data_IF_627292653951
#
_entry.id   IF_627292653951
#
_cell.length_a   1.000
_cell.length_b   1.000
_cell.length_c   1.000
_cell.angle_alpha   90.00
_cell.angle_beta   90.00
_cell.angle_gamma   90.00
#
_symmetry.space_group_name_H-M   'P 1'
#
loop_
_entity.id
_entity.type
_entity.pdbx_description
1 polymer ?
#
# COMPACT_ATOMS: atom_id res chain seq x y z
N UNK A 1 -11.97 18.90 -19.64
CA UNK A 1 -11.20 18.54 -18.08
C UNK A 1 -10.40 20.02 -17.33
N UNK A 2 -10.58 19.91 -16.14
CA UNK A 2 -9.81 20.84 -15.49
C UNK A 2 -8.54 20.67 -15.70
N UNK A 3 -7.64 22.07 -16.09
CA UNK A 3 -6.43 21.64 -15.84
C UNK A 3 -5.74 22.07 -14.30
N UNK A 4 -6.75 22.41 -13.19
CA UNK A 4 -6.93 22.83 -12.02
C UNK A 4 -6.23 21.75 -11.08
N UNK A 5 -4.63 22.45 -10.44
CA UNK A 5 -4.31 20.97 -9.74
C UNK A 5 -4.84 20.06 -8.67
N UNK A 6 -5.28 21.59 -7.46
CA UNK A 6 -6.59 20.44 -7.08
C UNK A 6 -7.94 20.00 -7.25
N UNK A 7 -8.55 20.93 -8.63
CA UNK A 7 -9.60 19.83 -8.46
C UNK A 7 -9.20 18.32 -9.42
N UNK A 8 -7.92 18.18 -10.01
CA UNK A 8 -7.18 16.72 -10.07
C UNK A 8 -7.25 16.43 -8.81
N UNK A 9 -6.65 16.93 -8.39
CA UNK A 9 -6.25 15.69 -6.77
C UNK A 9 -7.77 15.59 -6.37
N UNK A 10 -8.60 15.89 -6.24
CA UNK A 10 -9.70 16.14 -5.32
C UNK A 10 -10.78 15.08 -6.92
N UNK A 11 -10.97 15.29 -7.84
CA UNK A 11 -11.42 13.64 -8.62
C UNK A 11 -10.54 12.99 -9.12
N UNK A 12 -9.25 12.53 -8.42
CA UNK A 12 -8.48 11.78 -8.22
C UNK A 12 -9.01 10.52 -6.58
N UNK A 13 -9.13 11.57 -5.72
CA UNK A 13 -9.54 11.13 -4.81
C UNK A 13 -11.02 10.29 -4.91
N UNK A 14 -11.72 11.23 -5.22
CA UNK A 14 -13.12 11.19 -5.50
C UNK A 14 -13.12 9.69 -6.26
N UNK A 15 -12.38 9.49 -7.43
CA UNK A 15 -12.22 8.13 -8.43
C UNK A 15 -11.46 6.65 -7.57
N UNK A 16 -10.82 7.24 -6.82
CA UNK A 16 -10.61 5.93 -6.06
C UNK A 16 -11.26 5.74 -5.01
N UNK A 17 -12.24 6.79 -4.34
CA UNK A 17 -13.12 6.58 -3.62
C UNK A 17 -14.38 5.72 -3.80
N UNK A 18 -14.74 5.26 -4.93
CA UNK A 18 -15.77 4.64 -5.81
C UNK A 18 -15.30 3.26 -4.97
N UNK A 19 -14.15 2.41 -5.04
CA UNK A 19 -13.91 1.30 -4.87
C UNK A 19 -14.59 1.00 -3.13
N UNK A 20 -14.92 1.74 -2.08
CA UNK A 20 -15.79 2.20 -0.82
C UNK A 20 -17.05 1.50 -1.16
N UNK A 21 -18.03 2.45 -2.19
CA UNK A 21 -18.74 2.48 -2.43
C UNK A 21 -19.76 1.69 -3.32
N UNK A 22 -18.98 1.02 -3.89
CA UNK A 22 -18.94 -0.32 -4.59
C UNK A 22 -19.60 -1.80 -4.21
N UNK A 23 -20.48 -2.19 -4.33
CA UNK A 23 -20.99 -3.49 -3.70
C UNK A 23 -19.81 -4.56 -3.72
N UNK A 24 -19.73 -4.70 -1.88
CA UNK A 24 -18.78 -5.69 -1.79
C UNK A 24 -18.04 -7.08 -2.61
N UNK A 25 -19.53 -7.69 -3.61
CA UNK A 25 -19.12 -8.61 -4.37
C UNK A 25 -18.49 -7.86 -5.68
N UNK A 26 -18.42 -7.07 -5.73
CA UNK A 26 -17.98 -5.90 -6.96
C UNK A 26 -16.85 -5.45 -7.04
N UNK A 27 -16.31 -4.97 -5.84
CA UNK A 27 -15.20 -4.50 -5.82
C UNK A 27 -13.86 -5.20 -6.48
N UNK A 28 -13.49 -6.70 -6.34
CA UNK A 28 -12.40 -7.16 -6.88
C UNK A 28 -12.67 -7.15 -8.85
N UNK A 29 -14.16 -7.61 -9.42
CA UNK A 29 -14.37 -7.11 -10.72
C UNK A 29 -13.89 -5.65 -10.86
N UNK A 30 -14.53 -4.48 -9.99
CA UNK A 30 -14.40 -3.43 -10.35
C UNK A 30 -12.53 -2.64 -10.39
N UNK A 31 -11.58 -3.16 -9.67
CA UNK A 31 -10.03 -3.08 -9.43
C UNK A 31 -9.42 -3.93 -10.97
N UNK A 32 -9.91 -4.86 -11.21
CA UNK A 32 -9.90 -5.86 -12.33
C UNK A 32 -9.52 -5.07 -14.03
N UNK A 33 -11.23 -4.33 -13.62
CA UNK A 33 -11.62 -3.78 -15.02
C UNK A 33 -10.74 -2.63 -15.61
N UNK A 34 -10.71 -1.50 -14.08
CA UNK A 34 -9.76 -0.59 -14.15
C UNK A 34 -8.44 -0.80 -14.52
N UNK A 35 -7.62 -1.70 -13.99
CA UNK A 35 -6.27 -2.17 -13.96
C UNK A 35 -6.02 -2.33 -15.98
N UNK A 36 -7.49 -3.47 -16.21
CA UNK A 36 -7.04 -3.91 -17.76
C UNK A 36 -7.75 -2.99 -18.75
N UNK A 37 -8.42 -1.66 -18.29
CA UNK A 37 -8.56 -0.71 -19.26
C UNK A 37 -7.24 0.20 -19.06
N UNK A 38 -6.47 0.48 -17.84
CA UNK A 38 -5.42 1.72 -17.21
C UNK A 38 -4.39 0.84 -18.52
N UNK A 39 -4.07 -0.32 -18.33
CA UNK A 39 -2.86 -1.16 -18.92
C UNK A 39 -2.83 -0.80 -20.23
N UNK A 40 -4.46 -1.34 -20.94
CA UNK A 40 -4.51 -1.27 -22.45
C UNK A 40 -4.40 -0.06 -22.98
N UNK A 41 -4.87 1.25 -22.30
CA UNK A 41 -5.28 2.24 -22.92
C UNK A 41 -3.76 3.39 -22.78
N UNK A 42 -2.34 2.77 -22.07
CA UNK A 42 -1.47 3.36 -21.24
C UNK A 42 -0.53 4.32 -22.52
N UNK A 43 -0.36 3.25 -23.75
CA UNK A 43 0.44 3.81 -24.47
C UNK A 43 -0.13 5.74 -25.35
N UNK A 44 -1.59 5.09 -25.66
CA UNK A 44 -2.05 5.89 -25.58
C UNK A 44 -2.31 7.25 -25.45
N UNK A 45 -1.65 7.60 -24.17
CA UNK A 45 -2.22 8.86 -23.23
C UNK A 45 -0.97 9.35 -23.53
N UNK A 46 -1.42 10.92 -23.48
CA UNK A 46 -1.04 12.04 -23.57
C UNK A 46 0.69 12.18 -22.37
N UNK A 47 1.50 12.38 -22.94
CA UNK A 47 2.41 12.16 -21.59
C UNK A 47 2.58 13.63 -21.08
N UNK A 48 1.73 14.77 -21.20
CA UNK A 48 1.58 15.64 -20.01
C UNK A 48 0.69 15.65 -19.22
N UNK A 49 -0.04 14.60 -19.67
CA UNK A 49 -1.05 13.84 -18.73
C UNK A 49 -0.90 13.01 -17.85
N UNK A 50 -0.14 12.41 -17.69
CA UNK A 50 0.12 11.29 -16.90
C UNK A 50 0.38 11.02 -15.66
N UNK A 51 1.00 12.68 -14.90
CA UNK A 51 0.99 12.76 -13.47
C UNK A 51 -0.28 12.55 -12.91
N UNK A 52 -1.43 12.76 -13.20
CA UNK A 52 -2.86 13.12 -12.72
C UNK A 52 -3.38 11.40 -12.82
N UNK A 53 -2.68 10.50 -14.15
CA UNK A 53 -3.10 9.35 -13.93
C UNK A 53 -2.17 8.23 -13.03
N UNK A 54 -0.73 8.71 -12.71
CA UNK A 54 -0.63 8.21 -11.49
C UNK A 54 -0.41 8.51 -10.31
N UNK A 55 -1.38 9.62 -9.86
CA UNK A 55 -2.13 9.96 -8.94
C UNK A 55 -3.31 9.21 -8.75
N UNK A 56 -4.01 9.12 -9.76
CA UNK A 56 -5.45 8.02 -9.79
C UNK A 56 -4.83 6.68 -9.36
N UNK A 57 -3.88 6.10 -9.88
CA UNK A 57 -3.53 4.91 -9.53
C UNK A 57 -3.36 4.41 -7.86
N UNK A 58 -2.15 5.53 -7.62
CA UNK A 58 -2.07 5.91 -6.20
C UNK A 58 -3.10 5.69 -5.23
N UNK A 59 -4.26 6.69 -5.53
CA UNK A 59 -5.16 6.82 -5.02
C UNK A 59 -6.08 5.29 -4.69
N UNK A 60 -5.78 4.71 -6.31
CA UNK A 60 -6.73 3.43 -6.29
C UNK A 60 -5.99 2.49 -5.43
N UNK A 61 -5.10 2.11 -5.17
CA UNK A 61 -4.12 1.60 -4.27
C UNK A 61 -4.03 1.48 -2.76
N UNK A 62 -4.33 2.63 -2.59
CA UNK A 62 -5.08 3.58 -1.21
C UNK A 62 -6.01 2.61 -0.67
N UNK A 63 -7.20 3.06 -1.76
CA UNK A 63 -8.62 2.96 -1.75
C UNK A 63 -8.86 1.10 -1.56
N UNK A 64 -8.13 0.70 -2.01
CA UNK A 64 -7.90 -1.09 -2.08
C UNK A 64 -7.64 -1.46 -1.07
N UNK A 65 -6.60 -1.01 -0.07
CA UNK A 65 -6.29 -1.21 1.29
C UNK A 65 -6.87 -1.02 2.52
N UNK A 66 -7.71 0.29 2.43
CA UNK A 66 -8.48 0.99 3.41
C UNK A 66 -9.79 -0.35 2.69
N UNK A 67 -10.43 -0.62 1.90
CA UNK A 67 -11.48 -1.39 1.95
C UNK A 67 -10.97 -2.90 2.46
N UNK A 68 -9.77 -3.37 2.47
CA UNK A 68 -9.23 -4.42 2.98
C UNK A 68 -9.30 -4.15 4.51
N UNK A 69 -8.62 -2.87 5.06
CA UNK A 69 -8.69 -3.20 6.44
C UNK A 69 -10.29 -2.99 6.94
N UNK A 70 -11.14 -2.48 6.28
CA UNK A 70 -12.67 -2.20 6.68
C UNK A 70 -13.26 -3.50 6.57
N UNK A 71 -12.61 -4.65 6.40
CA UNK A 71 -12.71 -5.91 6.31
C UNK A 71 -12.22 -6.55 7.10
N UNK A 72 -11.12 -6.11 7.75
CA UNK A 72 -10.59 -6.48 8.47
C UNK A 72 -9.78 -7.68 8.25
N UNK A 73 -8.94 -7.30 7.42
CA UNK A 73 -7.95 -8.09 6.24
C UNK A 73 -8.38 -9.71 6.03
N UNK A 74 -9.68 -9.71 5.84
CA UNK A 74 -10.23 -11.00 5.70
C UNK A 74 -9.17 -11.57 4.67
N UNK A 75 -8.68 -13.03 4.51
CA UNK A 75 -7.62 -13.70 3.99
C UNK A 75 -8.45 -13.85 2.79
N UNK A 76 -9.85 -14.35 1.85
CA UNK A 76 -10.48 -14.52 0.69
C UNK A 76 -9.80 -13.04 -0.04
N UNK A 77 -10.76 -12.12 0.51
CA UNK A 77 -10.47 -10.77 0.20
C UNK A 77 -8.99 -10.59 -0.18
N UNK A 78 -7.97 -10.72 0.97
CA UNK A 78 -6.40 -10.23 0.54
C UNK A 78 -5.82 -11.22 -0.47
N UNK A 79 -6.56 -12.44 -0.79
CA UNK A 79 -6.17 -13.19 -1.78
C UNK A 79 -6.23 -13.08 -3.08
N UNK A 80 -7.39 -12.22 -3.01
CA UNK A 80 -8.70 -12.11 -4.09
C UNK A 80 -7.92 -10.96 -4.76
N UNK A 81 -7.90 -9.69 -4.14
CA UNK A 81 -6.56 -8.58 -4.49
C UNK A 81 -5.29 -8.66 -5.05
N UNK A 82 -4.57 -9.78 -4.34
CA UNK A 82 -2.99 -10.17 -4.26
C UNK A 82 -3.04 -11.18 -5.84
N UNK A 83 -3.40 -11.65 -6.33
CA UNK A 83 -4.10 -12.33 -7.39
C UNK A 83 -4.78 -11.46 -8.46
N UNK A 84 -6.22 -10.52 -8.21
CA UNK A 84 -5.76 -9.31 -9.06
C UNK A 84 -4.48 -8.68 -9.41
N UNK A 85 -3.77 -8.16 -8.63
CA UNK A 85 -2.58 -7.58 -9.15
C UNK A 85 -1.62 -8.09 -9.80
N UNK A 86 -0.91 -9.81 -9.63
CA UNK A 86 -0.27 -10.52 -10.02
C UNK A 86 -1.18 -11.34 -11.63
N UNK A 87 -2.76 -11.07 -11.30
CA UNK A 87 -3.06 -10.93 -13.25
C UNK A 87 -3.17 -10.05 -13.97
N UNK A 88 -3.52 -9.03 -13.25
CA UNK A 88 -3.71 -7.12 -13.77
C UNK A 88 -2.23 -6.79 -13.97
N UNK A 89 -1.69 -5.42 -13.18
CA UNK A 89 -1.09 -4.61 -13.59
C UNK A 89 0.34 -5.76 -13.39
N UNK A 90 0.57 -5.88 -12.04
CA UNK A 90 1.58 -6.72 -12.01
C UNK A 90 1.81 -7.85 -12.46
N UNK A 91 1.74 -8.26 -13.66
CA UNK A 91 1.95 -9.37 -13.99
C UNK A 91 3.51 -9.99 -14.39
N UNK A 92 4.00 -11.02 -13.91
CA UNK A 92 5.50 -11.15 -14.17
C UNK A 92 5.70 -11.79 -15.46
N UNK A 93 5.25 -12.30 -16.65
CA UNK A 93 5.59 -12.81 -17.66
C UNK A 93 4.81 -12.01 -19.05
N UNK A 94 4.09 -11.43 -18.43
CA UNK A 94 3.17 -10.84 -19.63
C UNK A 94 3.71 -9.16 -20.15
N UNK A 95 4.26 -8.98 -21.11
CA UNK A 95 5.19 -8.21 -21.72
C UNK A 95 3.97 -6.97 -22.20
N UNK A 96 2.66 -6.84 -22.17
CA UNK A 96 1.95 -6.00 -22.57
C UNK A 96 1.18 -4.89 -21.74
N UNK A 97 1.89 -5.66 -20.09
CA UNK A 97 1.69 -4.65 -19.15
C UNK A 97 2.69 -3.49 -19.13
N UNK A 98 2.65 -1.79 -19.19
CA UNK A 98 3.00 -1.11 -19.06
C UNK A 98 4.26 -1.17 -17.95
N UNK A 99 5.24 -1.13 -18.68
CA UNK A 99 6.58 -1.13 -17.34
C UNK A 99 6.05 0.25 -16.33
N UNK A 100 6.00 1.27 -16.91
CA UNK A 100 5.66 2.53 -16.11
C UNK A 100 4.69 2.52 -14.99
N UNK A 101 3.53 1.00 -15.42
CA UNK A 101 2.50 1.44 -14.16
C UNK A 101 3.12 0.35 -13.25
N UNK A 102 4.18 -0.53 -13.55
CA UNK A 102 4.02 -1.75 -13.10
C UNK A 102 5.15 -0.91 -12.01
N UNK A 103 6.05 -0.07 -12.24
CA UNK A 103 7.03 0.74 -11.28
C UNK A 103 6.36 1.85 -10.62
N UNK A 104 5.20 2.30 -10.77
CA UNK A 104 4.96 3.41 -9.84
C UNK A 104 4.06 2.46 -9.58
N UNK A 105 3.55 1.43 -9.45
CA UNK A 105 2.83 0.81 -8.43
C UNK A 105 4.07 0.18 -7.26
N UNK A 106 4.97 -0.25 -7.54
CA UNK A 106 5.73 -0.64 -6.34
C UNK A 106 6.58 0.55 -6.16
N UNK A 107 6.72 1.28 -6.38
CA UNK A 107 7.04 2.67 -5.76
C UNK A 107 5.73 3.35 -4.35
N UNK A 108 4.84 2.89 -4.76
CA UNK A 108 3.64 3.36 -3.77
C UNK A 108 3.10 2.26 -3.04
N UNK A 109 3.51 1.13 -2.82
CA UNK A 109 2.79 -0.26 -2.89
C UNK A 109 2.83 0.09 -0.85
N UNK A 110 3.85 -0.01 -0.42
CA UNK A 110 4.33 0.17 1.15
C UNK A 110 3.53 1.28 1.58
N UNK A 111 4.45 2.23 1.02
CA UNK A 111 3.91 3.23 1.56
C UNK A 111 2.13 4.13 1.69
N UNK A 112 1.59 3.67 0.55
CA UNK A 112 0.18 3.48 0.85
C UNK A 112 -0.64 2.65 1.57
N UNK A 113 -0.08 1.02 2.34
CA UNK A 113 0.05 0.27 2.82
C UNK A 113 0.01 0.77 4.74
N UNK A 114 0.98 1.38 4.91
CA UNK A 114 1.30 2.00 5.93
C UNK A 114 0.46 3.14 5.80
N UNK A 115 0.35 4.04 5.35
CA UNK A 115 -0.99 5.14 5.20
C UNK A 115 -2.47 4.49 6.10
N UNK A 116 -2.73 3.37 5.42
CA UNK A 116 -3.64 2.80 5.84
C UNK A 116 -3.82 1.84 7.55
N UNK A 117 -2.64 1.43 7.44
CA UNK A 117 -2.19 1.22 8.87
C UNK A 117 -2.51 1.78 9.90
N UNK A 118 -1.56 3.16 9.56
CA UNK A 118 -1.85 4.43 10.62
C UNK A 118 -3.17 4.85 10.63
N UNK A 119 -4.21 5.00 9.68
CA UNK A 119 -5.29 5.36 9.91
C UNK A 119 -6.01 4.53 10.51
N UNK A 120 -6.11 3.42 10.17
CA UNK A 120 -6.95 2.58 11.26
C UNK A 120 -6.36 2.31 12.87
N UNK A 121 -5.27 2.26 13.38
CA UNK A 121 -4.55 2.51 14.59
C UNK A 121 -5.24 3.67 14.74
N UNK A 122 -5.12 4.96 14.78
CA UNK A 122 -5.63 6.08 15.18
C UNK A 122 -7.28 6.24 15.37
N UNK A 123 -8.44 5.11 14.83
CA UNK A 123 -9.21 5.23 15.04
C UNK A 123 -10.02 4.10 15.98
N UNK A 124 -9.08 3.71 16.71
CA UNK A 124 -9.25 2.37 17.57
C UNK A 124 -8.49 3.35 18.93
N UNK A 125 -8.44 4.15 19.48
CA UNK A 125 -8.06 4.52 20.46
C UNK A 125 -8.83 4.60 21.93
N UNK A 126 -9.89 3.51 21.80
CA UNK A 126 -10.85 3.33 22.50
C UNK A 126 -10.77 1.88 22.58
N UNK A 127 -10.02 1.41 22.22
CA UNK A 127 -9.96 -0.22 22.59
C UNK A 127 -8.39 -0.93 22.52
N UNK A 128 -7.62 -1.02 23.72
CA UNK A 128 -6.33 -1.27 24.20
C UNK A 128 -5.91 -2.21 23.52
N UNK A 129 -6.69 -3.63 23.03
CA UNK A 129 -6.44 -4.93 23.18
C UNK A 129 -6.41 -5.91 21.89
N UNK A 130 -6.78 -4.47 20.47
CA UNK A 130 -6.91 -5.40 19.51
C UNK A 130 -5.58 -5.33 18.23
N UNK A 131 -4.89 -6.02 18.64
CA UNK A 131 -3.61 -6.09 17.46
C UNK A 131 -3.94 -6.03 16.19
N UNK A 132 -3.84 -5.30 15.45
CA UNK A 132 -4.63 -5.23 14.00
C UNK A 132 -3.40 -6.49 13.52
N UNK A 133 -3.97 -7.46 13.17
CA UNK A 133 -3.34 -8.44 12.46
C UNK A 133 -3.31 -8.78 11.10
N UNK A 134 -2.44 -7.59 10.62
CA UNK A 134 -2.25 -7.38 9.08
C UNK A 134 -1.54 -8.78 8.49
N UNK A 135 -2.05 -9.11 7.26
CA UNK A 135 -1.30 -10.98 6.84
C UNK A 135 -0.56 -9.72 5.77
N UNK A 136 0.84 -9.62 6.44
CA UNK A 136 1.80 -8.97 5.64
C UNK A 136 2.36 -10.41 4.56
N UNK A 137 2.88 -11.12 5.13
CA UNK A 137 2.91 -12.87 3.70
C UNK A 137 2.34 -12.67 2.62
N UNK A 138 1.16 -12.37 3.01
CA UNK A 138 0.19 -12.04 1.73
C UNK A 138 0.02 -10.98 0.51
N UNK A 139 0.37 -10.00 1.46
CA UNK A 139 0.57 -8.64 0.93
C UNK A 139 1.32 -7.97 0.14
N UNK A 140 2.55 -9.09 0.35
CA UNK A 140 3.63 -8.84 -0.31
C UNK A 140 4.15 -9.84 -1.49
N UNK A 141 3.29 -10.66 -1.42
CA UNK A 141 3.27 -11.70 -2.71
C UNK A 141 3.14 -11.20 -3.80
N UNK A 142 2.87 -10.14 -4.24
CA UNK A 142 2.75 -9.61 -5.48
C UNK A 142 3.87 -8.68 -6.19
N UNK A 143 4.83 -8.39 -4.80
CA UNK A 143 5.91 -7.61 -4.93
C UNK A 143 7.20 -8.95 -5.13
N UNK A 144 7.02 -9.94 -3.98
CA UNK A 144 7.90 -10.79 -3.81
C UNK A 144 8.26 -11.39 -5.75
N UNK A 145 6.99 -12.17 -6.23
CA UNK A 145 6.62 -13.20 -7.22
C UNK A 145 7.30 -11.86 -8.49
N UNK A 146 7.15 -10.69 -8.56
CA UNK A 146 8.03 -9.98 -9.34
C UNK A 146 9.64 -9.80 -9.13
N UNK A 147 10.15 -10.08 -7.95
CA UNK A 147 11.37 -9.82 -7.71
C UNK A 147 12.28 -11.56 -8.21
N UNK A 148 11.38 -12.60 -8.06
CA UNK A 148 11.88 -13.92 -8.28
C UNK A 148 11.37 -13.99 -10.50
N UNK A 149 10.10 -13.77 -10.59
CA UNK A 149 9.60 -14.43 -11.70
C UNK A 149 9.66 -13.58 -12.89
N UNK A 150 9.23 -12.28 -12.64
CA UNK A 150 9.38 -10.88 -13.67
C UNK A 150 10.32 -11.14 -14.77
N UNK A 151 10.14 -11.59 -15.75
CA UNK A 151 11.04 -11.72 -17.30
C UNK A 151 11.84 -10.55 -17.40
N UNK A 152 11.39 -9.18 -17.12
CA UNK A 152 12.79 -7.96 -17.08
C UNK A 152 13.20 -8.34 -15.47
N UNK A 153 14.58 -7.98 -16.24
CA UNK A 153 15.56 -8.10 -15.28
C UNK A 153 15.86 -7.02 -14.29
N UNK A 154 15.43 -5.50 -14.90
CA UNK A 154 15.08 -4.01 -14.01
C UNK A 154 13.92 -4.34 -13.57
N UNK A 155 12.77 -5.04 -13.77
CA UNK A 155 11.87 -5.21 -12.62
C UNK A 155 11.90 -5.76 -11.65
N UNK A 156 12.82 -7.30 -11.57
CA UNK A 156 13.42 -7.86 -10.15
C UNK A 156 14.16 -7.20 -9.69
N UNK A 157 15.14 -6.75 -10.02
CA UNK A 157 16.03 -5.23 -9.72
C UNK A 157 15.41 -4.58 -8.79
N UNK A 158 14.23 -3.85 -9.35
CA UNK A 158 13.14 -2.90 -8.40
C UNK A 158 12.64 -3.52 -7.32
N UNK A 159 11.93 -4.84 -8.07
CA UNK A 159 11.52 -4.93 -6.88
C UNK A 159 11.96 -5.45 -5.71
N UNK A 160 13.42 -6.58 -5.68
CA UNK A 160 14.60 -6.24 -4.65
C UNK A 160 14.94 -5.24 -3.68
N UNK A 161 14.79 -3.93 -4.33
CA UNK A 161 15.39 -2.76 -3.98
C UNK A 161 13.97 -2.21 -3.12
N UNK A 162 12.76 -2.06 -3.70
CA UNK A 162 11.63 -1.96 -2.68
C UNK A 162 11.33 -2.76 -2.01
N UNK A 163 11.08 -4.27 -1.97
CA UNK A 163 11.47 -4.97 -0.38
C UNK A 163 12.18 -4.73 0.55
N UNK A 164 13.62 -4.98 0.18
CA UNK A 164 14.78 -4.20 0.74
C UNK A 164 14.38 -3.11 1.71
N UNK A 165 14.35 -2.06 1.05
CA UNK A 165 13.91 -0.55 1.60
C UNK A 165 12.26 -0.26 2.45
N UNK A 166 11.73 -1.21 2.52
CA UNK A 166 10.61 -1.49 3.20
C UNK A 166 11.19 -2.55 4.90
N UNK A 167 11.98 -3.61 4.42
CA UNK A 167 12.64 -4.25 5.47
C UNK A 167 13.75 -3.25 6.14
N UNK A 168 14.50 -2.18 5.78
CA UNK A 168 15.51 -1.39 5.89
C UNK A 168 14.52 -0.11 7.02
N UNK A 169 13.23 -0.01 6.38
CA UNK A 169 12.31 1.04 7.05
C UNK A 169 11.85 0.27 8.74
N UNK A 170 11.23 -0.45 8.66
CA UNK A 170 10.71 -1.30 9.61
C UNK A 170 11.68 -1.58 10.77
N UNK A 171 12.87 -2.31 10.37
CA UNK A 171 13.44 -2.10 11.16
C UNK A 171 14.32 -0.96 12.16
N UNK A 172 14.10 0.28 11.18
CA UNK A 172 14.37 1.40 11.81
C UNK A 172 13.41 1.87 12.92
N UNK A 173 12.21 1.76 12.56
CA UNK A 173 10.84 2.02 13.81
C UNK A 173 10.89 1.10 14.63
N UNK A 174 11.44 -0.09 14.39
CA UNK A 174 11.43 -1.08 15.85
C UNK A 174 12.57 -0.44 16.65
N UNK A 175 13.63 0.25 16.27
CA UNK A 175 14.72 0.46 16.96
C UNK A 175 14.79 1.78 17.58
N UNK A 176 13.97 2.55 17.46
CA UNK A 176 13.41 4.02 18.13
C UNK A 176 12.06 4.33 18.90
N UNK A 177 11.78 2.27 19.04
CA UNK A 177 11.01 1.99 19.80
C UNK A 177 11.60 1.48 21.26
N UNK A 178 12.50 0.73 20.71
CA UNK A 178 13.47 0.32 21.82
C UNK A 178 14.23 1.41 22.63
N UNK A 179 14.63 2.34 22.15
CA UNK A 179 15.33 3.85 22.90
C UNK A 179 14.14 4.23 23.52
N UNK A 180 12.87 4.56 23.26
CA UNK A 180 11.93 5.14 23.96
C UNK A 180 11.34 4.07 25.39
N UNK A 181 11.75 3.06 25.06
CA UNK A 181 11.23 1.97 26.34
C UNK A 181 12.47 2.22 27.26
N UNK A 182 13.88 1.96 26.94
CA UNK A 182 14.87 2.33 27.95
C UNK A 182 14.70 3.83 28.59
N UNK A 183 14.74 4.61 27.99
CA UNK A 183 14.47 6.11 28.60
C UNK A 183 13.21 6.19 29.46
N UNK A 184 11.62 5.66 29.50
CA UNK A 184 11.16 5.28 30.23
C UNK A 184 11.57 5.03 31.79
N UNK A 185 12.04 3.57 31.36
CA UNK A 185 12.48 2.65 32.36
C UNK A 185 13.23 3.33 33.17
N UNK A 186 14.43 4.10 32.63
CA UNK A 186 15.40 4.56 33.34
C UNK A 186 14.66 6.05 34.29
N UNK A 187 13.76 6.76 33.75
CA UNK A 187 13.09 7.45 34.61
C UNK A 187 11.68 6.95 35.74
N UNK A 188 11.90 5.55 35.90
CA UNK A 188 10.73 5.36 36.94
C UNK A 188 11.66 4.95 37.79
N UNK A 189 13.06 4.55 37.27
CA UNK A 189 14.22 3.91 38.33
C UNK A 189 14.85 5.43 39.33
N UNK A 190 14.85 6.71 39.07
CA UNK A 190 15.10 7.69 39.65
C UNK A 190 14.54 8.18 40.73
N UNK A 191 13.15 7.93 41.05
CA UNK A 191 12.49 8.45 41.92
C UNK A 191 12.06 7.50 42.99
N UNK A 192 13.34 6.97 43.38
CA UNK A 192 12.87 5.97 44.82
C UNK A 192 14.79 5.83 45.74
N UNK A 193 14.98 6.80 45.67
CA UNK A 193 15.80 7.50 46.23
C UNK A 193 15.75 8.59 47.16
N UNK A 194 14.76 8.85 47.93
CA UNK A 194 14.82 9.47 49.02
C UNK A 194 13.97 9.85 50.01
N UNK A 195 13.59 9.02 50.74
CA UNK A 195 13.19 9.14 52.77
C UNK A 195 13.32 7.99 53.00
N UNK A 196 14.32 7.37 54.05
CA UNK A 196 14.41 7.40 54.81
C UNK A 196 15.17 7.90 55.97
N UNK A 197 15.02 8.24 57.29
CA UNK A 197 15.17 9.46 58.48
C UNK A 197 16.54 8.37 58.66
#
# INVERSE_FOLDING_TARGET
MSDKPLVQQALANDLGALILDVPENNVIPFIVAFWKVHCAEWHGLDRIRLDKYLLLFRRVVFYSFSWLADNQWNEEKVEAYTNCLLEGPLHPTDRTKPDAIVYHIMEVYFEELEKVMDAASNNNEDDDDEELSVPMEALMRPIVVLSTDALNKTTRIKAKEVLREYEESDDSDNNDDEDLDMELEAMDSDDMEDDSE
#
